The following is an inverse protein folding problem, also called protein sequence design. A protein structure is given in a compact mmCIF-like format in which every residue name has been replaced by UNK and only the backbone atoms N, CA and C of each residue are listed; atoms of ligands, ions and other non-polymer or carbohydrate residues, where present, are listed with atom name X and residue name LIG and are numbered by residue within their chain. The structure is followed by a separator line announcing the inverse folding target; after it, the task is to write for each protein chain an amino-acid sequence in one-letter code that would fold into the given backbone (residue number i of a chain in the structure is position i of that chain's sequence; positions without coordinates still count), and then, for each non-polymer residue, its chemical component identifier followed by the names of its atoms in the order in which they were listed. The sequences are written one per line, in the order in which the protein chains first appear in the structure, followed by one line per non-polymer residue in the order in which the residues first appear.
data_IF_892688983892
#
_entry.id   IF_892688983892
#
_cell.length_a   1.000
_cell.length_b   1.000
_cell.length_c   1.000
_cell.angle_alpha   90.00
_cell.angle_beta   90.00
_cell.angle_gamma   90.00
#
_symmetry.space_group_name_H-M   'P 1'
#
loop_
_entity.id
_entity.type
_entity.pdbx_description
1 polymer ?
#
# COMPACT_ATOMS: atom_id res chain seq x y z
N UNK A 1 -7.00 -1.77 8.91
CA UNK A 1 -6.15 -0.47 9.58
C UNK A 1 -5.82 0.60 8.94
N UNK A 2 -6.61 1.95 9.01
CA UNK A 2 -6.20 2.17 7.31
C UNK A 2 -5.06 3.32 8.05
N UNK A 3 -4.54 3.61 6.52
CA UNK A 3 -3.05 3.89 6.27
C UNK A 3 -2.96 4.75 4.98
N UNK A 4 -2.10 5.47 4.60
CA UNK A 4 -1.06 6.23 3.50
C UNK A 4 -0.23 5.83 3.74
N UNK A 5 0.41 5.47 2.24
CA UNK A 5 1.70 4.66 2.01
C UNK A 5 1.80 4.44 0.49
N UNK A 6 3.48 5.04 0.58
CA UNK A 6 3.69 4.64 -1.08
C UNK A 6 4.00 3.50 -1.38
N UNK A 7 3.51 3.20 -2.20
CA UNK A 7 3.36 1.61 -2.40
C UNK A 7 3.66 1.00 -4.04
N UNK A 8 4.04 -0.04 -4.49
CA UNK A 8 3.85 -0.12 -5.75
C UNK A 8 3.10 -1.61 -6.48
N UNK A 9 1.41 -1.08 -6.55
CA UNK A 9 0.66 -1.65 -6.58
C UNK A 9 0.91 -3.02 -7.46
N UNK A 10 0.27 -4.20 -7.15
CA UNK A 10 0.54 -5.23 -7.85
C UNK A 10 -0.49 -5.57 -8.58
N UNK A 11 -0.12 -5.71 -10.07
CA UNK A 11 -0.85 -5.67 -11.48
C UNK A 11 -1.71 -7.19 -11.42
N UNK A 12 -1.20 -8.22 -11.15
CA UNK A 12 -1.71 -9.89 -10.72
C UNK A 12 -1.04 -10.11 -9.93
N UNK A 13 -1.64 -11.72 -9.39
CA UNK A 13 -1.11 -12.43 -8.91
C UNK A 13 0.64 -13.01 -9.34
N UNK A 14 0.62 -13.15 -10.77
CA UNK A 14 1.73 -13.51 -10.97
C UNK A 14 3.01 -12.77 -10.77
N UNK A 15 3.00 -11.85 -10.14
CA UNK A 15 4.17 -10.96 -9.67
C UNK A 15 5.30 -10.91 -11.17
N UNK A 16 6.03 -9.72 -10.50
CA UNK A 16 7.52 -9.56 -11.82
C UNK A 16 7.95 -10.70 -12.58
N UNK A 17 8.57 -11.16 -11.55
CA UNK A 17 9.14 -12.29 -12.46
C UNK A 17 8.20 -13.16 -13.05
N UNK A 18 6.75 -13.00 -13.52
CA UNK A 18 6.09 -13.41 -14.74
C UNK A 18 5.08 -12.91 -15.27
N UNK A 19 5.07 -11.38 -15.05
CA UNK A 19 4.42 -10.66 -15.39
C UNK A 19 4.41 -9.42 -15.84
N UNK A 20 4.96 -8.81 -17.12
CA UNK A 20 5.40 -7.56 -17.54
C UNK A 20 4.66 -6.82 -16.81
N UNK A 21 3.26 -6.60 -16.67
CA UNK A 21 2.73 -5.30 -15.87
C UNK A 21 2.77 -5.56 -14.71
N UNK A 22 3.76 -6.24 -13.98
CA UNK A 22 3.75 -6.20 -12.24
C UNK A 22 5.22 -6.05 -12.80
N UNK A 23 6.15 -6.24 -13.87
CA UNK A 23 7.31 -5.68 -13.81
C UNK A 23 7.49 -4.21 -13.70
N UNK A 24 6.32 -3.70 -14.41
CA UNK A 24 6.52 -2.26 -14.76
C UNK A 24 5.78 -1.59 -13.63
N UNK A 25 4.25 -2.36 -13.21
CA UNK A 25 3.82 -1.67 -12.03
C UNK A 25 5.17 -1.68 -10.92
N UNK A 26 6.15 -2.56 -10.51
CA UNK A 26 6.91 -2.44 -9.53
C UNK A 26 8.10 -1.32 -10.05
N UNK A 27 8.47 -0.88 -10.79
CA UNK A 27 8.79 0.45 -11.39
C UNK A 27 8.19 1.72 -11.06
N UNK A 28 6.91 1.57 -10.71
CA UNK A 28 6.23 2.68 -10.12
C UNK A 28 5.85 2.59 -8.94
N UNK A 29 6.25 4.29 -8.26
CA UNK A 29 5.50 4.33 -6.51
C UNK A 29 4.43 5.01 -7.03
N UNK A 30 3.27 4.57 -5.73
CA UNK A 30 1.84 5.49 -5.96
C UNK A 30 1.82 6.05 -4.47
N UNK A 31 1.17 6.90 -4.23
CA UNK A 31 0.54 7.38 -2.93
C UNK A 31 -0.50 6.61 -2.53
N UNK A 32 -0.72 5.69 -1.97
CA UNK A 32 -1.81 5.31 -1.69
C UNK A 32 -2.79 5.20 -0.42
N UNK A 33 -4.03 5.57 -0.16
CA UNK A 33 -4.57 4.90 1.18
C UNK A 33 -4.73 3.31 0.81
N UNK A 34 -4.40 2.38 2.29
CA UNK A 34 -4.38 1.08 1.85
C UNK A 34 -5.13 1.24 3.25
N UNK A 35 -5.85 0.04 3.49
CA UNK A 35 -6.08 -0.92 4.41
C UNK A 35 -5.18 -1.69 4.46
N UNK A 36 -4.37 -1.94 6.24
CA UNK A 36 -4.10 -3.67 6.31
C UNK A 36 -4.73 -4.03 7.28
N UNK A 37 -5.28 -5.26 6.64
CA UNK A 37 -5.45 -6.11 7.78
C UNK A 37 -4.54 -7.27 8.79
N UNK A 38 -4.91 -7.66 9.93
CA UNK A 38 -3.77 -7.51 11.55
C UNK A 38 -4.72 -9.68 11.63
N UNK A 39 -5.40 -9.83 10.92
CA UNK A 39 -6.12 -11.23 10.81
C UNK A 39 -6.12 -11.62 9.58
N UNK A 40 -5.29 -12.95 9.79
CA UNK A 40 -5.49 -14.17 8.32
C UNK A 40 -7.09 -14.11 7.82
N UNK A 41 -7.09 -13.38 6.63
CA UNK A 41 -8.45 -13.79 5.47
C UNK A 41 -8.00 -15.20 4.94
N UNK A 42 -9.25 -16.35 4.52
CA UNK A 42 -9.07 -16.94 3.36
C UNK A 42 -9.26 -16.60 1.83
N UNK A 43 -9.11 -15.34 1.56
CA UNK A 43 -8.87 -14.49 0.22
C UNK A 43 -7.51 -14.10 0.30
N UNK A 44 -7.15 -14.57 -1.20
CA UNK A 44 -5.58 -13.86 -1.48
C UNK A 44 -5.58 -12.38 -1.97
N UNK A 45 -5.10 -12.00 -0.76
CA UNK A 45 -4.92 -10.73 -0.98
C UNK A 45 -3.39 -10.13 -1.07
N UNK A 46 -3.05 -8.83 -1.82
CA UNK A 46 -1.49 -8.33 -1.89
C UNK A 46 -0.95 -8.42 -0.35
N UNK A 47 -0.18 -8.70 -0.13
CA UNK A 47 0.96 -8.83 1.20
C UNK A 47 2.10 -7.12 0.75
N UNK A 48 2.38 -6.55 1.73
CA UNK A 48 3.50 -5.75 2.42
C UNK A 48 4.05 -5.92 3.34
N UNK A 49 5.46 -5.83 3.33
CA UNK A 49 6.23 -5.95 4.11
C UNK A 49 6.89 -4.57 4.89
N UNK A 50 5.95 -4.50 5.91
CA UNK A 50 6.45 -3.46 7.44
C UNK A 50 6.56 -3.65 8.88
N UNK A 51 6.39 -2.59 9.46
CA UNK A 51 6.41 -2.58 10.69
C UNK A 51 5.54 -1.99 11.32
N UNK A 52 4.46 -2.84 11.80
CA UNK A 52 3.07 -2.15 12.82
C UNK A 52 3.47 -2.20 13.93
N UNK A 53 3.57 -1.10 14.65
CA UNK A 53 3.46 -1.19 16.31
C UNK A 53 4.76 -1.76 16.82
N UNK A 54 6.09 -1.51 15.95
CA UNK A 54 7.29 -2.20 16.82
C UNK A 54 7.55 -3.74 15.95
N UNK A 55 6.17 -3.98 15.26
CA UNK A 55 6.75 -5.49 15.46
C UNK A 55 6.70 -5.70 13.47
N UNK A 56 8.06 -6.53 12.98
CA UNK A 56 8.16 -6.40 11.49
C UNK A 56 7.37 -7.50 11.18
N UNK A 57 6.84 -7.42 9.88
CA UNK A 57 6.13 -8.43 9.64
C UNK A 57 5.55 -8.22 7.87
N UNK A 58 5.02 -9.21 7.26
CA UNK A 58 4.20 -9.47 6.25
C UNK A 58 2.56 -8.93 6.48
N UNK A 59 1.77 -8.26 5.87
CA UNK A 59 0.45 -8.35 5.96
C UNK A 59 -0.17 -7.78 4.81
N UNK A 60 -1.48 -8.45 4.90
CA UNK A 60 -2.33 -8.67 4.06
C UNK A 60 -2.52 -6.68 3.95
N UNK A 61 -3.04 -6.45 2.59
CA UNK A 61 -3.32 -5.37 2.80
C UNK A 61 -4.27 -5.11 1.25
N UNK A 62 -5.41 -4.09 1.26
CA UNK A 62 -5.97 -3.83 -0.11
C UNK A 62 -6.17 -2.09 -0.79
N UNK A 63 -6.26 -2.08 -1.61
CA UNK A 63 -6.17 -0.35 -2.21
C UNK A 63 -7.47 0.39 -2.05
N UNK A 64 -7.76 1.10 -1.29
CA UNK A 64 -8.89 1.72 -1.39
C UNK A 64 -8.78 2.96 -2.06
N UNK A 65 -7.60 4.15 -2.41
CA UNK A 65 -7.64 4.80 -3.39
C UNK A 65 -6.18 5.13 -3.61
N UNK A 66 -5.98 6.03 -4.61
CA UNK A 66 -4.67 6.25 -5.22
C UNK A 66 -5.22 7.68 -5.45
N UNK A 67 -3.98 8.23 -4.93
CA UNK A 67 -3.45 9.84 -4.92
C UNK A 67 -2.54 10.24 -5.98
N UNK A 68 -2.57 11.51 -7.08
CA UNK A 68 -1.88 11.77 -7.93
C UNK A 68 -0.45 12.84 -7.45
N UNK A 69 -1.17 13.26 -6.22
CA UNK A 69 0.18 14.00 -5.34
C UNK A 69 0.09 14.03 -4.33
N UNK A 70 1.10 14.62 -3.03
CA UNK A 70 1.08 14.07 -1.71
C UNK A 70 -0.31 15.17 -1.09
N UNK A 71 -0.41 16.41 -1.50
CA UNK A 71 -0.94 17.14 -0.97
C UNK A 71 -2.66 16.68 -0.93
N UNK A 72 -3.05 16.03 -1.98
CA UNK A 72 -4.08 15.62 -2.17
C UNK A 72 -4.12 14.20 -1.25
N UNK A 73 -3.67 13.21 -1.06
CA UNK A 73 -3.29 12.35 0.23
C UNK A 73 -3.40 12.98 1.37
N UNK A 74 -2.57 14.58 1.85
CA UNK A 74 -2.45 14.87 3.03
C UNK A 74 -3.93 15.18 3.17
N UNK A 75 -4.71 15.84 2.29
CA UNK A 75 -6.15 16.80 2.43
C UNK A 75 -7.16 15.21 3.05
N UNK A 76 -7.13 13.90 2.17
CA UNK A 76 -7.86 13.54 1.89
C UNK A 76 -7.76 12.50 3.53
N UNK A 77 -6.43 12.90 3.83
CA UNK A 77 -6.02 11.98 5.89
C UNK A 77 -6.93 12.83 6.40
N UNK A 78 -6.84 14.43 6.69
CA UNK A 78 -7.21 14.82 7.28
C UNK A 78 -8.75 14.73 7.66
N UNK A 79 -9.98 15.05 5.92
CA UNK A 79 -10.79 14.26 5.78
C UNK A 79 -11.71 13.33 6.20
N UNK A 80 -10.35 12.50 6.46
CA UNK A 80 -11.04 10.51 6.69
C UNK A 80 -10.53 10.27 8.51
N UNK A 81 -10.00 11.52 8.97
CA UNK A 81 -8.88 11.04 10.24
C UNK A 81 -8.24 9.65 10.16
N UNK A 82 -7.41 10.22 8.89
CA UNK A 82 -6.01 8.89 8.76
C UNK A 82 -4.42 9.71 9.36
N UNK A 83 -4.48 9.42 10.82
CA UNK A 83 -2.92 9.57 11.27
C UNK A 83 -1.82 9.36 10.49
N UNK A 84 -1.81 7.97 9.85
CA UNK A 84 -0.89 7.04 9.96
C UNK A 84 -0.21 7.22 8.45
N UNK A 85 0.49 8.30 7.89
CA UNK A 85 0.55 8.85 7.08
C UNK A 85 2.28 8.60 6.77
N UNK A 86 2.79 7.75 5.61
CA UNK A 86 3.95 7.66 5.20
C UNK A 86 4.21 7.94 4.07
N UNK A 87 4.81 9.31 3.75
CA UNK A 87 5.10 9.60 2.37
C UNK A 87 6.47 9.15 2.01
N UNK A 88 7.40 8.70 2.39
CA UNK A 88 8.96 8.61 1.86
C UNK A 88 8.37 7.45 0.97
N UNK A 89 10.08 8.25 -0.11
CA UNK A 89 9.70 6.91 -0.87
C UNK A 89 11.16 5.75 -0.16
N UNK A 90 10.07 4.88 0.33
CA UNK A 90 11.16 3.33 0.97
C UNK A 90 12.04 3.75 -0.42
N UNK A 91 13.32 3.27 0.22
CA UNK A 91 14.81 3.04 -0.45
C UNK A 91 14.92 1.82 -1.06
#
# INVERSE_FOLDING_TARGET
MDMIRVVSPPHCKKGPARCSGCREAAQTKKICHIHVYTTESEEFRPLIQMEIRGIPGFYEYEIIEVFESPNEAIEYARENSIDDIDLSMGR
#
